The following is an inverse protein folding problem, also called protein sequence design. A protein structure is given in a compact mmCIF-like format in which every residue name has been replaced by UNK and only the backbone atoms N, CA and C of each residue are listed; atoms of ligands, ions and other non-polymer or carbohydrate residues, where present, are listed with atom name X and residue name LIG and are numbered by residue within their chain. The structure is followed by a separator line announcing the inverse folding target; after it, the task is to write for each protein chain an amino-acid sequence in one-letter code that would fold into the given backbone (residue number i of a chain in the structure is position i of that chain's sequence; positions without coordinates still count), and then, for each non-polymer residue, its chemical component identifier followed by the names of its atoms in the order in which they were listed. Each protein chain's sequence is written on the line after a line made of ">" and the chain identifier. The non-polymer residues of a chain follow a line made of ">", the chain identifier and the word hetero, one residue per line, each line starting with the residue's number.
data_IF_075651993086
#
_entry.id   IF_075651993086
#
_cell.length_a   1.000
_cell.length_b   1.000
_cell.length_c   1.000
_cell.angle_alpha   90.00
_cell.angle_beta   90.00
_cell.angle_gamma   90.00
#
_symmetry.space_group_name_H-M   'P 1'
#
loop_
_entity.id
_entity.type
_entity.pdbx_description
1 polymer ?
#
# COMPACT_ATOMS: atom_id res chain seq x y z
N UNK A 1 -14.75 6.98 -19.25
CA UNK A 1 -15.00 7.03 -18.07
C UNK A 1 -13.53 6.55 -17.14
N UNK A 2 -13.88 7.45 -15.56
CA UNK A 2 -12.56 7.42 -14.80
C UNK A 2 -12.83 6.32 -13.77
N UNK A 3 -12.01 5.45 -13.57
CA UNK A 3 -12.00 4.56 -12.22
C UNK A 3 -11.19 4.84 -11.01
N UNK A 4 -11.20 4.33 -10.05
CA UNK A 4 -10.72 5.26 -8.88
C UNK A 4 -10.54 4.09 -7.82
N UNK A 5 -9.46 3.81 -7.60
CA UNK A 5 -8.80 2.34 -6.91
C UNK A 5 -8.79 3.29 -5.53
N UNK A 6 -9.09 2.29 -4.21
CA UNK A 6 -8.46 2.74 -3.02
C UNK A 6 -7.97 1.72 -2.34
N UNK A 7 -6.75 1.45 -2.39
CA UNK A 7 -5.91 0.37 -1.40
C UNK A 7 -5.68 1.33 0.45
N UNK A 8 -6.05 0.00 1.32
CA UNK A 8 -5.45 0.19 2.67
C UNK A 8 -3.98 -0.49 2.55
N UNK A 9 -3.03 0.33 3.49
CA UNK A 9 -2.31 0.04 3.69
C UNK A 9 -2.09 -1.33 4.15
N UNK A 10 -0.94 -2.35 3.58
CA UNK A 10 -0.50 -3.43 4.35
C UNK A 10 -0.42 -3.65 5.96
N UNK A 11 -0.77 -4.92 6.45
CA UNK A 11 -0.40 -5.05 7.59
C UNK A 11 0.61 -4.86 8.56
N UNK A 12 0.75 -4.07 9.69
CA UNK A 12 1.64 -3.59 10.67
C UNK A 12 1.82 -4.34 11.94
N UNK A 13 2.88 -4.20 13.21
CA UNK A 13 2.54 -5.44 14.15
C UNK A 13 1.82 -4.52 15.31
N UNK A 14 1.10 -3.50 15.78
CA UNK A 14 0.32 -2.71 15.99
C UNK A 14 -1.00 -3.16 15.37
N UNK A 15 -1.37 -3.71 14.65
CA UNK A 15 -2.14 -4.48 14.01
C UNK A 15 -2.79 -5.26 14.65
N UNK A 16 -1.54 -6.69 14.74
CA UNK A 16 -1.71 -7.71 15.48
C UNK A 16 -1.73 -7.49 17.18
N UNK A 17 -1.41 -6.28 17.39
CA UNK A 17 -1.60 -5.95 18.94
C UNK A 17 -2.94 -5.09 19.55
N UNK A 18 -3.77 -4.85 18.17
CA UNK A 18 -4.40 -4.30 18.41
C UNK A 18 -4.52 -3.05 18.71
N UNK A 19 -3.35 -2.31 18.75
CA UNK A 19 -3.19 -1.10 19.28
C UNK A 19 -3.11 -0.16 18.09
N UNK A 20 -3.81 1.34 18.70
CA UNK A 20 -4.17 1.96 17.83
C UNK A 20 -2.80 3.08 17.61
N UNK A 21 -1.96 3.44 16.29
CA UNK A 21 -0.76 3.88 15.51
C UNK A 21 -1.19 5.42 15.47
N UNK A 22 -2.24 5.42 15.42
CA UNK A 22 -2.41 7.05 14.52
C UNK A 22 -1.48 7.55 13.85
N UNK A 23 -0.70 8.62 14.05
CA UNK A 23 0.75 8.98 13.51
C UNK A 23 1.56 8.10 12.74
N UNK A 24 1.99 7.44 14.58
CA UNK A 24 3.09 6.49 14.19
C UNK A 24 3.80 5.56 13.07
N UNK A 25 4.40 6.07 12.40
CA UNK A 25 5.88 5.44 11.46
C UNK A 25 5.89 4.60 11.39
N UNK A 26 5.26 3.06 11.69
CA UNK A 26 5.56 1.81 11.73
C UNK A 26 5.83 0.90 9.95
N UNK A 27 6.51 0.20 9.98
CA UNK A 27 6.95 -0.41 8.61
C UNK A 27 5.72 -1.74 8.47
N UNK A 28 5.57 -2.12 7.61
CA UNK A 28 5.07 -3.13 6.97
C UNK A 28 5.37 -4.48 7.81
N UNK A 29 4.38 -5.44 8.22
CA UNK A 29 5.49 -6.84 9.09
C UNK A 29 5.60 -7.66 7.20
N UNK A 30 5.98 -8.92 8.04
CA UNK A 30 6.44 -9.81 6.68
C UNK A 30 5.16 -10.94 6.24
N UNK A 31 4.52 -10.59 7.01
CA UNK A 31 3.21 -11.37 6.43
C UNK A 31 2.01 -10.63 5.79
N UNK A 32 2.14 -9.16 6.12
CA UNK A 32 1.88 -8.03 5.45
C UNK A 32 2.43 -7.98 4.12
N UNK A 33 3.21 -7.69 3.80
CA UNK A 33 3.94 -7.58 2.89
C UNK A 33 3.86 -9.33 1.97
N UNK A 34 3.96 -10.25 2.20
CA UNK A 34 3.48 -11.36 1.56
C UNK A 34 2.61 -11.51 0.92
N UNK A 35 1.09 -10.95 1.71
CA UNK A 35 0.15 -10.97 1.03
C UNK A 35 0.12 -9.59 0.18
N UNK A 36 0.46 -9.29 -0.16
CA UNK A 36 1.02 -7.84 -0.91
C UNK A 36 1.65 -8.25 -2.33
N UNK A 37 2.64 -9.55 -2.61
CA UNK A 37 3.00 -9.64 -3.44
C UNK A 37 2.30 -10.53 -3.84
N UNK A 38 1.38 -11.36 -3.76
CA UNK A 38 0.72 -12.11 -4.22
C UNK A 38 0.20 -11.75 -5.96
N UNK A 39 -0.36 -12.55 -6.70
CA UNK A 39 -0.82 -11.65 -8.03
C UNK A 39 -2.11 -11.17 -7.89
N UNK A 40 -2.49 -9.50 -8.06
CA UNK A 40 -3.87 -9.19 -7.76
C UNK A 40 -4.35 -9.21 -8.99
N UNK A 41 -4.79 -10.16 -9.54
CA UNK A 41 -5.40 -10.37 -10.96
C UNK A 41 -6.67 -8.82 -11.07
N UNK A 42 -7.21 -8.07 -10.46
CA UNK A 42 -7.77 -6.86 -10.76
C UNK A 42 -6.99 -5.66 -11.08
N UNK A 43 -5.77 -5.46 -10.46
CA UNK A 43 -5.21 -4.63 -10.72
C UNK A 43 -3.94 -4.63 -11.82
N UNK A 44 -3.73 -6.09 -12.04
CA UNK A 44 -3.07 -6.16 -13.50
C UNK A 44 -4.18 -5.89 -14.92
N UNK A 45 -5.13 -5.61 -14.97
CA UNK A 45 -6.25 -5.63 -16.07
C UNK A 45 -6.23 -3.79 -16.41
N UNK A 46 -5.97 -3.10 -15.17
CA UNK A 46 -5.94 -1.86 -15.39
C UNK A 46 -5.11 -0.85 -15.80
N UNK A 47 -5.25 -0.37 -16.79
CA UNK A 47 -3.89 0.59 -17.09
C UNK A 47 -4.39 1.99 -16.29
N UNK A 48 -3.48 1.68 -15.08
CA UNK A 48 -3.12 2.91 -14.05
C UNK A 48 -2.22 4.23 -14.32
N UNK A 49 -2.78 5.06 -14.85
CA UNK A 49 -2.91 6.36 -15.22
C UNK A 49 -1.56 7.49 -13.98
N UNK A 50 -2.03 7.28 -12.51
CA UNK A 50 -1.84 7.67 -11.67
C UNK A 50 -1.40 6.96 -10.74
N UNK A 51 -0.84 7.02 -9.34
CA UNK A 51 -0.85 6.18 -8.52
C UNK A 51 -0.34 7.51 -7.35
N UNK A 52 -1.26 7.54 -5.75
CA UNK A 52 -1.02 8.87 -5.12
C UNK A 52 -0.73 7.56 -3.63
N UNK A 53 0.06 8.22 -2.87
CA UNK A 53 0.01 7.44 -1.46
C UNK A 53 0.36 8.42 -0.58
N UNK A 54 -0.12 7.93 0.48
CA UNK A 54 0.16 8.51 2.20
C UNK A 54 2.06 8.50 2.56
N UNK A 55 2.44 9.98 3.00
CA UNK A 55 3.93 9.85 2.91
C UNK A 55 4.32 8.59 4.07
N UNK A 56 3.16 8.41 4.87
CA UNK A 56 3.85 7.54 6.19
C UNK A 56 4.44 6.11 5.66
N UNK A 57 5.43 4.99 6.23
CA UNK A 57 5.65 4.31 5.46
C UNK A 57 5.67 2.78 5.13
N UNK A 58 4.52 2.86 5.97
CA UNK A 58 3.12 1.70 5.49
C UNK A 58 2.45 1.54 4.51
N UNK A 59 2.45 3.14 3.78
CA UNK A 59 1.62 3.14 2.64
C UNK A 59 2.66 3.36 1.22
N UNK A 60 4.03 3.99 1.70
CA UNK A 60 5.07 3.93 0.77
C UNK A 60 5.10 2.10 0.36
N UNK A 61 5.70 1.69 1.31
CA UNK A 61 5.72 0.48 1.61
C UNK A 61 4.99 -0.68 0.49
N UNK A 62 3.37 -0.34 0.84
CA UNK A 62 2.45 -1.14 0.03
C UNK A 62 2.30 -0.29 -1.13
N UNK A 63 2.64 0.89 -1.90
CA UNK A 63 2.70 1.21 -3.10
C UNK A 63 3.95 0.74 -3.88
N UNK A 64 5.10 0.27 -3.40
CA UNK A 64 6.47 -0.26 -3.92
C UNK A 64 5.91 -1.92 -4.20
N UNK A 65 5.37 -2.40 -3.36
CA UNK A 65 5.31 -3.53 -3.39
C UNK A 65 4.11 -3.99 -4.75
N UNK A 66 2.85 -3.03 -4.52
CA UNK A 66 2.12 -3.09 -5.64
C UNK A 66 2.73 -2.95 -6.92
N UNK A 67 3.42 -1.90 -6.65
CA UNK A 67 3.24 -1.19 -8.23
C UNK A 67 5.30 -0.74 -8.09
N UNK A 68 6.01 -1.93 -8.40
CA UNK A 68 7.28 -1.90 -8.25
C UNK A 68 8.51 -1.31 -9.68
N UNK A 69 7.29 -1.09 -10.64
CA UNK A 69 7.99 -0.34 -11.81
C UNK A 69 7.06 0.88 -12.05
N UNK A 70 6.27 1.96 -11.29
CA UNK A 70 5.48 2.49 -11.25
C UNK A 70 5.88 4.09 -10.76
N UNK A 71 5.79 4.90 -11.07
CA UNK A 71 5.87 6.45 -10.58
C UNK A 71 4.85 6.01 -9.22
N UNK A 72 5.61 6.37 -7.73
CA UNK A 72 4.28 6.54 -6.50
C UNK A 72 4.74 8.20 -6.71
N UNK A 73 3.97 8.79 -6.58
CA UNK A 73 3.36 10.12 -6.33
C UNK A 73 3.06 10.28 -4.24
N UNK A 74 4.15 10.43 -3.37
CA UNK A 74 3.94 10.84 -2.49
C UNK A 74 3.61 11.94 -2.06
N UNK A 75 2.09 12.09 -1.29
CA UNK A 75 1.52 12.89 -1.31
C UNK A 75 2.01 13.51 0.33
N UNK A 76 2.83 14.84 1.18
CA UNK A 76 2.58 15.43 2.03
C UNK A 76 1.41 16.36 2.70
#
# INVERSE_FOLDING_TARGET
>A
MKILIIIRHGMKSANKEGRYCGHLDLPLIEEGMAILKEPKSCLRKENISQIISSPLIRAEETSNLLFPEQKVNLKK
#
